data_IF_587273283993
#
_entry.id   IF_587273283993
#
_cell.length_a   1.000
_cell.length_b   1.000
_cell.length_c   1.000
_cell.angle_alpha   90.00
_cell.angle_beta   90.00
_cell.angle_gamma   90.00
#
_symmetry.space_group_name_H-M   'P 1'
#
loop_
_entity.id
_entity.type
_entity.pdbx_description
1 polymer ?
#
# COMPACT_ATOMS: atom_id res chain seq x y z
N UNK A 1 -12.99 24.49 -9.31
CA UNK A 1 -12.20 24.86 -8.75
C UNK A 1 -10.93 23.45 -9.22
N UNK A 2 -10.28 23.84 -9.63
CA UNK A 2 -9.30 22.84 -10.17
C UNK A 2 -8.64 22.01 -8.79
N UNK A 3 -8.78 20.62 -8.98
CA UNK A 3 -8.18 20.02 -7.60
C UNK A 3 -6.82 19.80 -7.70
N UNK A 4 -6.12 19.65 -6.62
CA UNK A 4 -4.27 19.36 -6.60
C UNK A 4 -4.03 18.05 -6.25
N UNK A 5 -3.18 17.34 -6.49
CA UNK A 5 -3.01 16.05 -5.87
C UNK A 5 -2.71 16.02 -4.41
N UNK A 6 -2.05 17.14 -3.60
CA UNK A 6 -2.48 17.84 -1.99
C UNK A 6 -3.74 17.10 -1.29
N UNK A 7 -4.67 17.47 -2.50
CA UNK A 7 -6.02 17.37 -1.58
C UNK A 7 -6.65 16.32 -1.92
N UNK A 8 -6.03 15.34 -2.24
CA UNK A 8 -6.69 14.08 -2.82
C UNK A 8 -6.28 12.96 -1.62
N UNK A 9 -5.63 13.67 -0.17
CA UNK A 9 -5.41 12.80 0.83
C UNK A 9 -3.95 11.49 0.61
N UNK A 10 -3.00 11.91 -0.39
CA UNK A 10 -1.88 11.37 -0.53
C UNK A 10 -0.86 11.37 0.31
N UNK A 11 -0.07 10.36 0.44
CA UNK A 11 0.83 10.62 1.39
C UNK A 11 2.25 11.78 0.82
N UNK A 12 3.08 12.47 1.86
CA UNK A 12 3.56 13.37 0.94
C UNK A 12 5.16 12.88 0.18
N UNK A 13 5.16 11.70 0.49
CA UNK A 13 6.26 10.79 -0.03
C UNK A 13 5.80 11.00 -1.51
N UNK A 14 4.89 10.42 -1.99
CA UNK A 14 3.75 10.29 -3.46
C UNK A 14 3.49 11.61 -3.65
N UNK A 15 3.32 12.47 -3.06
CA UNK A 15 3.50 13.85 -3.78
C UNK A 15 4.93 14.63 -4.21
N UNK A 16 5.54 14.24 -3.22
CA UNK A 16 6.72 14.41 -4.02
C UNK A 16 7.36 14.18 -4.87
N UNK A 17 7.34 12.78 -5.05
CA UNK A 17 7.40 11.82 -6.24
C UNK A 17 6.74 12.12 -7.53
N UNK A 18 5.33 12.52 -7.62
CA UNK A 18 4.92 12.78 -8.36
C UNK A 18 4.95 14.48 -8.54
N UNK A 19 5.13 15.58 -7.97
CA UNK A 19 6.08 16.45 -8.35
C UNK A 19 7.37 16.43 -9.62
N UNK A 20 8.21 15.57 -8.97
CA UNK A 20 9.62 15.33 -9.66
C UNK A 20 9.33 14.57 -10.69
N UNK A 21 8.75 13.38 -11.16
CA UNK A 21 7.62 13.09 -12.28
C UNK A 21 7.07 13.97 -12.89
N UNK A 22 6.66 15.28 -12.98
CA UNK A 22 6.06 16.10 -13.76
C UNK A 22 4.46 16.33 -13.57
N UNK A 23 3.73 15.39 -12.89
CA UNK A 23 2.55 15.46 -12.32
C UNK A 23 2.07 16.29 -11.75
N UNK A 24 1.96 17.50 -12.05
CA UNK A 24 1.00 18.24 -11.10
C UNK A 24 -0.72 18.84 -10.61
N UNK A 25 -0.96 17.92 -11.97
CA UNK A 25 -2.58 18.14 -11.71
C UNK A 25 -3.49 16.54 -11.77
N UNK A 26 -4.56 16.34 -11.07
CA UNK A 26 -5.10 15.54 -11.59
C UNK A 26 -6.03 15.26 -12.55
N UNK A 27 -5.89 14.55 -13.52
CA UNK A 27 -7.44 13.89 -13.90
C UNK A 27 -8.58 14.40 -13.60
N UNK A 28 -9.55 14.46 -14.26
CA UNK A 28 -10.62 14.23 -13.35
C UNK A 28 -11.15 12.95 -12.94
N UNK A 29 -10.89 12.25 -13.77
CA UNK A 29 -11.11 10.52 -13.20
C UNK A 29 -10.49 10.40 -12.10
N UNK A 30 -9.11 10.45 -11.78
CA UNK A 30 -8.14 10.64 -10.82
C UNK A 30 -8.70 11.00 -9.37
N UNK A 31 -9.13 12.94 -9.64
CA UNK A 31 -9.98 13.62 -8.98
C UNK A 31 -10.38 13.26 -8.18
N UNK A 32 -12.06 12.11 -8.57
CA UNK A 32 -12.79 11.61 -8.42
C UNK A 32 -12.63 10.38 -7.39
N UNK A 33 -11.97 9.47 -8.56
CA UNK A 33 -11.60 7.73 -7.67
C UNK A 33 -10.80 8.03 -6.15
N UNK A 34 -9.66 8.31 -6.82
CA UNK A 34 -8.34 8.37 -5.32
C UNK A 34 -8.99 8.69 -4.02
N UNK A 35 -9.68 9.72 -4.04
CA UNK A 35 -10.53 9.52 -2.76
C UNK A 35 -11.20 8.57 -2.11
N UNK A 36 -12.29 7.85 -2.99
CA UNK A 36 -13.06 6.53 -2.89
C UNK A 36 -12.34 5.73 -2.61
N UNK A 37 -11.11 5.45 -3.39
CA UNK A 37 -10.12 4.16 -3.78
C UNK A 37 -9.24 4.25 -2.13
N UNK A 38 -9.21 4.61 -1.62
CA UNK A 38 -8.30 5.43 -0.06
C UNK A 38 -9.08 5.21 0.69
N UNK A 39 -10.14 5.53 0.62
CA UNK A 39 -11.33 5.06 1.84
C UNK A 39 -11.97 3.45 1.99
N UNK A 40 -11.36 2.66 0.25
CA UNK A 40 -11.52 1.63 0.51
C UNK A 40 -12.61 1.09 -0.03
N UNK A 41 -13.79 1.77 -0.95
CA UNK A 41 -14.67 1.47 -1.83
C UNK A 41 -14.35 0.84 -3.13
N UNK A 42 -15.29 -0.20 -3.16
CA UNK A 42 -15.06 -1.01 -4.65
C UNK A 42 -15.54 0.54 -5.72
N UNK A 43 -14.71 0.66 -6.77
CA UNK A 43 -14.90 1.56 -7.84
C UNK A 43 -15.56 1.02 -9.38
N UNK A 44 -16.63 1.44 -9.99
CA UNK A 44 -16.19 1.12 -11.19
C UNK A 44 -16.15 2.09 -12.12
N UNK A 45 -15.02 2.44 -13.12
CA UNK A 45 -14.41 3.73 -13.59
C UNK A 45 -14.75 3.00 -15.16
N UNK A 46 -15.73 3.71 -15.95
CA UNK A 46 -15.28 3.53 -17.06
C UNK A 46 -14.74 4.93 -17.75
N UNK A 47 -13.66 4.93 -18.31
CA UNK A 47 -13.20 5.89 -19.55
C UNK A 47 -12.23 6.35 -20.52
N UNK A 48 -12.25 6.70 -21.56
CA UNK A 48 -11.77 6.35 -22.28
C UNK A 48 -10.26 6.22 -22.50
N UNK A 49 -9.62 5.14 -23.00
CA UNK A 49 -7.89 5.09 -22.74
C UNK A 49 -7.46 6.78 -23.11
N UNK A 50 -5.99 6.31 -22.33
CA UNK A 50 -5.38 7.88 -22.49
C UNK A 50 -5.55 8.95 -21.18
N UNK A 51 -6.97 8.64 -20.20
CA UNK A 51 -7.40 9.56 -19.24
C UNK A 51 -6.71 9.31 -17.69
N UNK A 52 -5.99 8.38 -17.83
CA UNK A 52 -5.23 8.61 -16.83
C UNK A 52 -5.76 7.45 -15.44
N UNK A 53 -6.56 6.73 -15.51
CA UNK A 53 -7.25 5.44 -14.95
C UNK A 53 -6.07 4.54 -14.22
N UNK A 54 -5.23 4.28 -15.33
CA UNK A 54 -4.18 3.39 -14.58
C UNK A 54 -3.25 4.30 -13.62
N UNK A 55 -2.85 5.69 -13.01
CA UNK A 55 -2.61 6.22 -12.19
C UNK A 55 -3.41 6.25 -11.26
N UNK A 56 -4.93 6.38 -11.77
CA UNK A 56 -6.59 6.14 -10.20
C UNK A 56 -6.40 5.30 -9.85
N UNK A 57 -6.12 4.10 -10.11
CA UNK A 57 -5.72 2.83 -9.38
C UNK A 57 -4.50 2.55 -8.45
N UNK A 58 -3.36 2.46 -9.34
CA UNK A 58 -2.10 2.32 -8.80
C UNK A 58 -1.44 3.30 -7.84
N UNK A 59 -2.11 5.08 -7.34
CA UNK A 59 -1.69 5.90 -6.36
C UNK A 59 -2.49 5.33 -5.43
N UNK A 60 -3.38 4.90 -5.07
CA UNK A 60 -3.95 4.07 -3.79
C UNK A 60 -3.54 2.52 -3.15
N UNK A 61 -2.95 2.40 -4.27
CA UNK A 61 -2.22 0.73 -4.10
C UNK A 61 -1.18 1.33 -3.63
N UNK A 62 -0.10 2.05 -3.83
CA UNK A 62 1.29 2.45 -3.65
C UNK A 62 1.00 2.93 -2.29
N UNK A 63 0.06 4.17 -2.20
CA UNK A 63 0.02 4.47 -0.40
C UNK A 63 -0.02 3.48 0.29
N UNK A 64 -1.20 2.49 0.22
CA UNK A 64 -1.14 1.29 1.14
C UNK A 64 0.19 0.61 1.08
N UNK A 65 0.69 -0.14 0.23
CA UNK A 65 1.71 -0.81 0.27
C UNK A 65 3.20 -0.03 1.22
N UNK A 66 2.61 1.40 1.22
CA UNK A 66 4.24 2.19 1.73
C UNK A 66 3.37 2.23 3.41
N UNK A 67 2.34 2.04 3.26
CA UNK A 67 1.83 1.99 4.69
C UNK A 67 1.84 1.03 5.94
N UNK A 68 1.86 -0.36 4.72
CA UNK A 68 2.36 -1.65 5.15
C UNK A 68 3.59 -2.08 5.44
N UNK A 69 4.78 -1.17 4.63
CA UNK A 69 6.00 -0.94 4.79
C UNK A 69 6.29 -0.72 6.12
N UNK A 70 5.17 -0.11 6.91
CA UNK A 70 5.83 0.75 7.98
C UNK A 70 5.69 -0.23 9.30
N UNK A 71 5.13 -1.38 8.80
CA UNK A 71 4.97 -2.35 10.16
C UNK A 71 6.53 -2.89 10.19
N UNK A 72 7.60 -2.52 11.27
CA UNK A 72 8.65 -3.56 11.87
C UNK A 72 8.21 -4.55 12.01
N UNK A 73 8.80 -5.74 10.79
CA UNK A 73 9.36 -7.28 11.38
C UNK A 73 8.88 -7.93 13.04
N UNK A 74 7.98 -7.91 12.90
CA UNK A 74 7.15 -8.73 13.98
C UNK A 74 8.45 -10.01 14.05
N UNK A 75 9.20 -9.84 14.84
CA UNK A 75 10.24 -10.88 15.35
C UNK A 75 9.46 -12.41 15.30
N UNK A 76 9.59 -12.95 14.82
CA UNK A 76 9.32 -14.60 14.89
C UNK A 76 9.19 -15.10 16.19
N UNK A 77 8.05 -15.05 17.07
CA UNK A 77 8.00 -15.21 18.10
C UNK A 77 8.49 -16.29 18.54
N UNK A 78 9.78 -16.28 18.94
CA UNK A 78 10.22 -17.29 19.44
C UNK A 78 10.03 -18.00 21.03
N UNK A 79 8.60 -18.90 20.67
CA UNK A 79 8.29 -19.96 21.50
C UNK A 79 8.38 -21.24 20.18
N UNK A 80 9.49 -21.47 20.04
CA UNK A 80 9.52 -23.21 19.70
C UNK A 80 9.85 -23.39 21.11
N UNK A 81 9.11 -24.01 21.40
CA UNK A 81 8.63 -25.12 22.88
C UNK A 81 9.98 -26.33 22.39
N UNK A 82 10.96 -26.41 22.84
CA UNK A 82 11.95 -27.44 22.54
C UNK A 82 10.80 -28.86 22.83
N UNK A 83 11.01 -29.78 21.64
CA UNK A 83 10.30 -30.85 21.25
C UNK A 83 11.39 -31.56 22.40
N UNK A 84 10.63 -32.57 23.30
CA UNK A 84 11.42 -33.51 24.13
C UNK A 84 11.50 -34.49 23.45
N UNK A 85 12.99 -34.72 22.68
CA UNK A 85 13.32 -36.23 22.55
C UNK A 85 12.98 -37.42 23.31
N UNK A 86 12.19 -38.21 22.80
CA UNK A 86 11.61 -39.02 23.67
C UNK A 86 13.17 -40.41 23.83
N UNK A 87 14.10 -40.21 23.30
CA UNK A 87 15.18 -41.27 23.14
C UNK A 87 16.39 -41.21 23.81
N UNK A 88 16.71 -40.26 25.10
CA UNK A 88 17.70 -39.64 25.57
C UNK A 88 17.74 -40.49 26.68
N UNK A 89 17.53 -41.29 26.73
CA UNK A 89 17.27 -42.43 28.28
C UNK A 89 17.94 -44.17 27.98
N UNK A 90 19.08 -44.48 27.45
CA UNK A 90 19.62 -45.67 27.83
C UNK A 90 21.20 -46.17 27.11
N UNK A 91 21.85 -45.66 27.97
CA UNK A 91 23.27 -46.03 28.05
C UNK A 91 24.32 -45.12 29.00
N UNK A 92 24.01 -46.26 30.33
CA UNK A 92 25.26 -45.98 31.32
C UNK A 92 24.62 -47.54 32.14
N UNK A 93 24.87 -48.32 31.60
CA UNK A 93 24.80 -49.59 32.82
C UNK A 93 25.67 -51.10 31.86
#
# INVERSE_FOLDING_TARGET
MTKLFSDLGLASTLLIQLEKAGYTTPTPIQAQAIPFLLAGHDLLGIAQTGTGKTAAFALPILQKLLADRKMPNSAPNARARPVADPRTGLANR
#
